data_IF_863030616462
#
_entry.id   IF_863030616462
#
_cell.length_a   1.000
_cell.length_b   1.000
_cell.length_c   1.000
_cell.angle_alpha   90.00
_cell.angle_beta   90.00
_cell.angle_gamma   90.00
#
_symmetry.space_group_name_H-M   'P 1'
#
loop_
_entity.id
_entity.type
_entity.pdbx_description
1 polymer ?
#
# COMPACT_ATOMS: atom_id res chain seq x y z
N UNK A 1 -39.70 15.35 10.40
CA UNK A 1 -38.05 14.09 11.12
C UNK A 1 -37.91 13.20 10.72
N UNK A 2 -38.86 12.57 10.07
CA UNK A 2 -38.86 11.24 9.58
C UNK A 2 -38.19 11.02 7.90
N UNK A 3 -38.92 12.15 7.35
CA UNK A 3 -38.20 12.41 5.26
C UNK A 3 -36.61 12.95 5.86
N UNK A 4 -36.51 14.29 6.72
CA UNK A 4 -35.11 13.87 6.34
C UNK A 4 -33.87 13.01 7.08
N UNK A 5 -34.43 12.53 7.71
CA UNK A 5 -33.37 11.09 8.20
C UNK A 5 -33.46 10.21 7.32
N UNK A 6 -34.50 9.68 6.53
CA UNK A 6 -34.54 9.30 4.86
C UNK A 6 -33.68 9.30 4.09
N UNK A 7 -33.70 10.97 3.72
CA UNK A 7 -33.05 11.47 2.54
C UNK A 7 -31.48 11.77 2.87
N UNK A 8 -31.27 12.03 4.42
CA UNK A 8 -30.19 11.70 4.64
C UNK A 8 -29.29 10.37 4.61
N UNK A 9 -29.99 9.06 4.70
CA UNK A 9 -29.60 7.80 4.54
C UNK A 9 -29.17 7.18 3.09
N UNK A 10 -29.95 8.21 2.42
CA UNK A 10 -30.27 8.08 0.79
C UNK A 10 -28.61 8.30 0.75
N UNK A 11 -28.71 9.67 0.97
CA UNK A 11 -27.18 10.29 0.45
C UNK A 11 -26.09 9.93 0.35
N UNK A 12 -26.14 9.45 2.12
CA UNK A 12 -24.59 8.23 2.74
C UNK A 12 -24.54 6.69 2.14
N UNK A 13 -25.81 6.54 1.29
CA UNK A 13 -25.96 5.31 0.67
C UNK A 13 -25.27 5.52 -0.75
N UNK A 14 -25.18 6.58 -1.72
CA UNK A 14 -24.68 6.73 -2.97
C UNK A 14 -23.73 7.23 -3.36
N UNK A 15 -23.02 8.47 -1.60
CA UNK A 15 -21.56 8.83 -1.88
C UNK A 15 -20.43 7.51 -1.38
N UNK A 16 -21.15 6.18 -0.77
CA UNK A 16 -20.27 5.30 -0.42
C UNK A 16 -20.49 4.13 -1.61
N UNK A 17 -21.32 4.19 -2.22
CA UNK A 17 -21.27 3.65 -3.67
C UNK A 17 -20.58 3.99 -4.31
N UNK A 18 -20.25 5.56 -4.38
CA UNK A 18 -18.89 6.45 -5.60
C UNK A 18 -17.87 5.54 -5.02
N UNK A 19 -17.49 6.09 -3.90
CA UNK A 19 -16.35 5.22 -3.27
C UNK A 19 -16.21 4.45 -3.11
N UNK A 20 -16.89 3.55 -3.26
CA UNK A 20 -16.51 1.78 -3.40
C UNK A 20 -16.55 1.95 -4.87
N UNK A 21 -16.59 2.30 -6.26
CA UNK A 21 -16.37 2.65 -7.55
C UNK A 21 -15.03 2.92 -7.83
N UNK A 22 -14.93 4.00 -7.76
CA UNK A 22 -13.67 4.81 -6.83
C UNK A 22 -12.53 3.45 -6.57
N UNK A 23 -12.61 3.04 -5.48
CA UNK A 23 -11.33 2.18 -5.09
C UNK A 23 -11.73 0.40 -5.63
N UNK A 24 -12.83 0.34 -6.19
CA UNK A 24 -12.63 -0.99 -6.95
C UNK A 24 -11.69 -1.07 -8.07
N UNK A 25 -11.73 0.40 -8.82
CA UNK A 25 -11.31 0.78 -9.88
C UNK A 25 -9.46 0.50 -9.27
N UNK A 26 -9.37 1.59 -8.62
CA UNK A 26 -7.74 1.40 -8.05
C UNK A 26 -7.35 0.45 -8.03
N UNK A 27 -8.31 -0.68 -6.91
CA UNK A 27 -7.90 -2.17 -6.64
C UNK A 27 -7.47 -3.12 -7.88
N UNK A 28 -8.49 -2.52 -8.92
CA UNK A 28 -8.47 -3.31 -10.22
C UNK A 28 -6.67 -2.71 -10.56
N UNK A 29 -6.24 -1.91 -10.73
CA UNK A 29 -4.99 -1.34 -10.94
C UNK A 29 -3.64 -1.85 -10.90
N UNK A 30 -3.73 -1.55 -9.06
CA UNK A 30 -2.74 -2.50 -8.45
C UNK A 30 -2.86 -3.95 -8.97
N UNK A 31 -3.76 -4.64 -9.08
CA UNK A 31 -4.14 -6.09 -9.33
C UNK A 31 -2.97 -6.60 -10.41
N UNK A 32 -3.21 -5.32 -11.35
CA UNK A 32 -2.67 -5.69 -12.68
C UNK A 32 -0.80 -5.40 -12.77
N UNK A 33 -0.49 -4.12 -11.79
CA UNK A 33 0.56 -4.11 -11.63
C UNK A 33 1.06 -5.27 -10.86
N UNK A 34 0.85 -5.38 -9.60
CA UNK A 34 1.12 -7.10 -9.27
C UNK A 34 1.35 -8.20 -9.67
N UNK A 35 0.28 -8.77 -10.59
CA UNK A 35 0.64 -9.51 -11.67
C UNK A 35 1.51 -9.75 -12.45
N UNK A 36 1.83 -8.56 -13.01
CA UNK A 36 2.93 -8.37 -13.93
C UNK A 36 4.07 -8.53 -13.61
N UNK A 37 4.28 -7.97 -12.25
CA UNK A 37 5.42 -8.22 -11.27
C UNK A 37 5.84 -9.75 -11.53
N UNK A 38 4.61 -10.03 -10.97
CA UNK A 38 4.73 -11.58 -10.37
C UNK A 38 5.16 -12.51 -11.60
N UNK A 39 4.60 -12.51 -13.25
CA UNK A 39 5.37 -13.37 -14.47
C UNK A 39 6.40 -12.54 -14.75
N UNK A 40 7.03 -11.12 -14.20
CA UNK A 40 8.35 -11.22 -14.65
C UNK A 40 8.79 -12.19 -13.87
N UNK A 41 8.83 -12.19 -12.33
CA UNK A 41 9.65 -13.10 -11.54
C UNK A 41 9.28 -14.33 -11.66
N UNK A 42 8.22 -14.84 -12.36
CA UNK A 42 8.45 -16.47 -12.22
C UNK A 42 9.48 -16.32 -13.20
N UNK A 43 9.76 -16.31 -14.44
CA UNK A 43 10.32 -16.06 -15.74
C UNK A 43 11.47 -15.61 -15.46
N UNK A 44 12.39 -15.23 -15.00
CA UNK A 44 13.56 -14.66 -14.79
C UNK A 44 14.09 -14.11 -13.21
N UNK A 45 13.44 -15.03 -11.62
CA UNK A 45 13.54 -14.81 -10.81
C UNK A 45 14.61 -14.29 -10.26
N UNK A 46 16.01 -14.88 -10.35
CA UNK A 46 16.88 -14.40 -9.85
C UNK A 46 17.67 -13.14 -10.39
N UNK A 47 17.35 -12.80 -11.56
CA UNK A 47 17.47 -11.45 -12.29
C UNK A 47 16.69 -10.46 -11.70
N UNK A 48 15.95 -10.59 -11.60
CA UNK A 48 14.62 -9.66 -10.67
C UNK A 48 14.89 -9.76 -9.27
N UNK A 49 15.67 -10.80 -8.98
CA UNK A 49 15.60 -10.58 -7.19
C UNK A 49 17.28 -9.84 -6.67
N UNK A 50 17.73 -9.79 -7.65
CA UNK A 50 19.26 -8.85 -7.74
C UNK A 50 18.30 -7.23 -7.87
N UNK A 51 17.42 -7.23 -8.67
CA UNK A 51 16.94 -5.69 -9.14
C UNK A 51 16.65 -5.06 -7.63
N UNK A 52 15.49 -6.13 -7.08
CA UNK A 52 14.51 -6.11 -5.79
C UNK A 52 15.41 -5.72 -5.01
N UNK A 53 16.68 -6.40 -4.67
CA UNK A 53 18.09 -6.08 -3.37
C UNK A 53 18.22 -5.35 -3.57
N UNK A 54 18.85 -4.48 -4.73
CA UNK A 54 19.24 -3.06 -4.80
C UNK A 54 18.31 -2.15 -4.87
N UNK A 55 16.82 -2.03 -5.32
CA UNK A 55 15.91 -1.16 -4.75
C UNK A 55 15.85 -1.23 -2.81
N UNK A 56 15.60 -2.24 -2.72
CA UNK A 56 15.67 -2.45 -0.91
C UNK A 56 16.88 -1.56 -0.42
N UNK A 57 18.06 -0.68 -0.62
CA UNK A 57 18.92 0.16 -0.01
C UNK A 57 18.26 1.07 -0.37
N UNK A 58 17.73 1.69 -1.39
CA UNK A 58 17.33 2.94 -1.87
C UNK A 58 16.34 3.13 -1.53
N UNK A 59 16.05 4.91 -1.20
CA UNK A 59 14.38 5.53 -1.71
C UNK A 59 14.04 5.37 -3.00
N UNK A 60 12.72 5.07 -3.36
CA UNK A 60 11.78 4.82 -4.33
C UNK A 60 12.60 6.34 -5.36
N UNK A 61 12.91 7.33 -5.13
CA UNK A 61 13.20 8.38 -6.10
C UNK A 61 14.65 7.67 -7.00
N UNK A 62 15.20 7.46 -6.26
CA UNK A 62 16.48 6.88 -6.56
C UNK A 62 16.27 5.15 -7.55
N UNK A 63 15.55 4.68 -7.43
CA UNK A 63 15.09 3.80 -8.25
C UNK A 63 15.28 3.52 -9.85
N UNK A 64 14.53 4.48 -10.77
CA UNK A 64 15.05 4.84 -11.93
C UNK A 64 16.53 5.11 -11.92
N UNK A 65 17.18 5.57 -11.46
CA UNK A 65 19.08 5.41 -11.43
C UNK A 65 19.28 4.27 -12.06
N UNK A 66 18.75 3.45 -11.33
CA UNK A 66 19.19 2.40 -11.00
C UNK A 66 18.42 1.30 -12.28
N UNK A 67 17.78 1.65 -13.13
CA UNK A 67 17.51 0.90 -14.40
C UNK A 67 17.98 1.13 -15.45
N UNK A 68 19.72 0.73 -15.45
CA UNK A 68 20.59 0.69 -16.92
C UNK A 68 20.06 0.13 -17.72
N UNK A 69 19.52 -0.90 -17.73
CA UNK A 69 18.92 -2.15 -18.45
C UNK A 69 17.38 -2.33 -18.85
N UNK A 70 16.90 -2.66 -20.12
CA UNK A 70 15.39 -3.12 -20.28
C UNK A 70 14.77 -3.30 -19.28
N UNK A 71 14.88 -4.57 -18.81
CA UNK A 71 14.15 -5.68 -18.13
C UNK A 71 14.26 -4.96 -16.28
N UNK A 72 15.15 -4.24 -16.10
CA UNK A 72 15.34 -3.47 -14.26
C UNK A 72 14.50 -2.83 -14.70
N UNK A 73 14.25 -1.67 -15.80
CA UNK A 73 13.59 -0.72 -16.12
C UNK A 73 11.89 -1.03 -15.83
N UNK A 74 11.76 -2.38 -16.47
CA UNK A 74 10.56 -3.27 -16.74
C UNK A 74 9.85 -3.35 -14.82
N UNK A 75 10.81 -3.57 -14.32
CA UNK A 75 10.29 -3.97 -12.68
C UNK A 75 10.57 -2.90 -12.18
N UNK A 76 11.48 -1.84 -12.19
CA UNK A 76 11.35 -0.98 -11.68
C UNK A 76 9.81 -0.02 -11.68
N UNK A 77 9.56 0.26 -13.23
CA UNK A 77 8.62 0.53 -13.56
C UNK A 77 7.42 -0.12 -13.01
N UNK A 78 6.84 -1.19 -12.80
CA UNK A 78 6.21 -2.03 -12.33
C UNK A 78 5.99 -1.79 -10.79
N UNK A 79 7.17 -1.60 -9.93
CA UNK A 79 6.88 -1.26 -8.49
C UNK A 79 6.99 0.09 -8.23
N UNK A 80 7.06 1.03 -8.76
CA UNK A 80 6.62 2.32 -9.03
C UNK A 80 5.24 2.36 -9.28
N UNK A 81 4.63 1.82 -10.09
CA UNK A 81 2.91 1.94 -10.76
C UNK A 81 2.03 1.17 -9.48
N UNK A 82 2.81 -0.17 -8.57
CA UNK A 82 2.24 -0.07 -7.52
C UNK A 82 2.15 0.77 -6.29
N UNK A 83 3.02 1.34 -6.45
CA UNK A 83 2.95 2.38 -5.10
C UNK A 83 2.39 3.09 -5.31
N UNK A 84 2.27 3.97 -6.72
CA UNK A 84 1.05 5.27 -7.21
C UNK A 84 -0.54 4.70 -6.91
N UNK A 85 -0.28 3.86 -7.36
CA UNK A 85 -1.85 2.75 -7.41
C UNK A 85 -2.27 3.18 -5.68
N UNK A 86 -1.50 2.30 -4.80
CA UNK A 86 -1.39 2.57 -3.38
C UNK A 86 -2.05 3.79 -2.98
N UNK A 87 -0.94 4.95 -3.57
CA UNK A 87 -1.21 6.14 -2.91
C UNK A 87 -2.34 6.79 -3.55
N UNK A 88 -2.81 6.36 -4.46
CA UNK A 88 -4.46 6.55 -5.41
C UNK A 88 -5.61 5.97 -4.24
N UNK A 89 -5.55 4.76 -3.29
CA UNK A 89 -6.29 3.62 -2.41
C UNK A 89 -6.02 4.51 -1.10
N UNK A 90 -5.36 5.65 -0.58
CA UNK A 90 -4.98 5.97 0.46
C UNK A 90 -5.82 7.18 0.33
N UNK A 91 -5.83 7.46 -1.16
CA UNK A 91 -6.53 9.13 -1.18
C UNK A 91 -8.05 9.02 -1.35
N UNK A 92 -8.79 7.89 -1.91
CA UNK A 92 -9.77 7.40 -1.87
C UNK A 92 -10.24 7.31 -0.57
N UNK A 93 -9.67 6.44 0.49
CA UNK A 93 -9.97 5.96 1.39
C UNK A 93 -10.24 7.20 2.42
N UNK A 94 -9.42 8.20 2.18
CA UNK A 94 -9.41 9.66 3.01
C UNK A 94 -10.67 10.52 2.77
N UNK A 95 -11.03 10.58 1.43
CA UNK A 95 -12.44 10.88 0.90
C UNK A 95 -13.64 10.40 1.14
N UNK A 96 -13.76 8.97 1.16
CA UNK A 96 -14.68 8.68 1.96
C UNK A 96 -14.86 8.45 3.43
N UNK A 97 -13.75 8.43 4.02
CA UNK A 97 -13.91 9.07 5.55
C UNK A 97 -14.35 10.06 6.06
N UNK A 98 -13.88 11.64 5.25
CA UNK A 98 -14.78 12.72 5.13
C UNK A 98 -16.05 12.85 4.53
N UNK A 99 -16.60 11.62 3.68
CA UNK A 99 -17.88 12.26 3.06
C UNK A 99 -18.43 11.42 4.16
N UNK A 100 -17.92 10.36 5.04
CA UNK A 100 -19.15 9.29 5.78
C UNK A 100 -18.80 10.18 7.39
N UNK A 101 -17.76 11.24 7.64
CA UNK A 101 -17.41 11.88 9.10
C UNK A 101 -17.32 10.67 9.51
N UNK A 102 -16.50 9.53 9.13
CA UNK A 102 -15.40 8.77 10.04
C UNK A 102 -13.74 8.73 9.38
N UNK A 103 -13.06 9.28 10.71
CA UNK A 103 -11.65 9.29 9.63
C UNK A 103 -11.18 7.72 9.49
N UNK A 104 -10.82 7.22 8.40
CA UNK A 104 -10.57 5.89 7.80
C UNK A 104 -8.95 6.20 7.68
N UNK A 105 -8.27 7.28 7.65
CA UNK A 105 -6.69 7.41 7.88
C UNK A 105 -6.63 8.99 8.27
N UNK A 106 -6.93 8.97 9.16
CA UNK A 106 -6.48 10.40 10.35
C UNK A 106 -5.51 11.11 10.15
N UNK A 107 -4.85 12.41 9.97
CA UNK A 107 -3.77 12.95 10.03
C UNK A 107 -3.02 12.28 10.79
N UNK A 108 -2.87 11.84 11.94
CA UNK A 108 -1.76 11.53 12.64
C UNK A 108 -0.92 9.79 11.81
N UNK A 109 -2.23 9.16 11.44
CA UNK A 109 -1.62 7.62 10.76
C UNK A 109 -1.25 8.45 9.01
N UNK A 110 -1.54 9.43 8.56
CA UNK A 110 -1.11 9.89 7.84
C UNK A 110 0.34 10.25 7.44
N UNK A 111 0.49 11.34 8.61
CA UNK A 111 1.77 11.49 9.26
C UNK A 111 2.89 10.16 9.18
N UNK A 112 2.14 9.28 10.15
CA UNK A 112 2.70 7.63 10.09
C UNK A 112 3.29 7.20 8.82
N UNK A 113 2.75 6.94 7.86
CA UNK A 113 2.66 6.27 6.42
C UNK A 113 2.99 6.96 5.55
N UNK A 114 3.21 8.49 5.50
CA UNK A 114 3.65 9.54 4.78
C UNK A 114 5.71 8.77 5.45
N UNK A 115 5.82 9.47 6.42
CA UNK A 115 7.00 9.13 7.27
C UNK A 115 7.76 7.43 7.14
N UNK A 116 7.01 6.37 6.48
CA UNK A 116 6.89 5.29 6.72
C UNK A 116 7.70 4.85 5.00
N UNK A 117 7.16 5.83 4.19
CA UNK A 117 7.13 5.65 2.91
C UNK A 117 8.46 5.89 2.04
N UNK A 118 8.92 7.04 3.20
CA UNK A 118 10.24 7.79 3.03
C UNK A 118 11.35 6.83 3.50
N UNK A 119 10.84 5.77 4.34
CA UNK A 119 12.11 4.58 4.16
C UNK A 119 12.77 4.02 3.43
N UNK A 120 14.19 3.66 3.58
CA UNK A 120 14.49 2.73 2.43
C UNK A 120 14.01 1.32 2.52
N UNK A 121 14.17 1.08 0.87
CA UNK A 121 13.02 -0.02 0.43
C UNK A 121 11.64 -0.51 0.84
N UNK A 122 10.93 0.98 1.13
CA UNK A 122 9.47 0.76 1.34
C UNK A 122 8.96 0.84 0.00
N UNK A 123 7.78 0.19 -0.02
CA UNK A 123 6.98 -0.10 -1.38
C UNK A 123 5.50 0.06 -1.25
N UNK A 124 4.57 -0.26 -0.07
CA UNK A 124 3.76 0.06 -0.38
C UNK A 124 3.83 0.54 1.91
N UNK A 125 2.48 1.63 1.43
CA UNK A 125 1.99 2.22 3.26
C UNK A 125 0.23 2.03 3.17
N UNK A 126 -0.05 1.91 4.37
CA UNK A 126 -1.51 2.34 4.42
C UNK A 126 -2.17 1.40 5.57
N UNK A 127 -3.37 1.73 6.02
CA UNK A 127 -4.25 1.44 7.35
C UNK A 127 -4.93 0.47 6.71
N UNK A 128 -4.96 -0.73 7.79
CA UNK A 128 -5.46 -1.82 7.71
C UNK A 128 -6.82 -2.25 8.17
N UNK A 129 -7.63 -2.79 7.50
CA UNK A 129 -9.43 -3.57 7.80
C UNK A 129 -10.18 -1.73 7.46
N UNK A 130 -10.58 -1.27 8.61
CA UNK A 130 -11.71 -0.22 8.90
C UNK A 130 -10.98 1.09 8.91
N UNK A 131 -9.56 0.90 9.19
CA UNK A 131 -8.99 1.88 8.99
C UNK A 131 -9.04 2.87 10.80
N UNK A 132 -8.83 4.04 10.74
CA UNK A 132 -8.61 4.31 12.29
C UNK A 132 -7.31 4.70 12.76
N UNK A 133 -7.26 4.35 13.71
CA UNK A 133 -5.82 4.33 14.80
C UNK A 133 -5.22 3.38 14.72
N UNK A 134 -5.74 1.91 14.65
CA UNK A 134 -5.67 0.70 15.46
C UNK A 134 -4.53 0.09 14.47
N UNK A 135 -4.49 -0.13 13.48
CA UNK A 135 -3.04 -0.85 13.14
C UNK A 135 -2.88 -0.34 11.29
N UNK A 136 -1.65 -0.22 10.72
CA UNK A 136 -0.82 0.13 9.85
C UNK A 136 -0.37 -1.24 9.13
N UNK A 137 0.01 -1.37 7.34
CA UNK A 137 1.29 -2.47 7.56
C UNK A 137 1.78 -0.76 6.13
N UNK A 138 2.90 -1.89 6.19
CA UNK A 138 4.06 -1.77 5.31
C UNK A 138 4.66 -2.94 4.60
N UNK A 139 4.66 -2.75 3.23
CA UNK A 139 5.06 -3.71 2.00
C UNK A 139 7.33 -3.48 1.61
N UNK A 140 7.91 -3.75 2.24
CA UNK A 140 9.26 -3.89 1.89
C UNK A 140 9.68 -4.58 0.83
N UNK A 141 10.65 -4.17 0.36
CA UNK A 141 11.60 -5.12 -0.06
C UNK A 141 13.05 -5.60 0.26
N UNK A 142 13.25 -6.72 -0.25
CA UNK A 142 14.22 -7.56 0.43
C UNK A 142 14.40 -7.29 2.09
N UNK A 143 15.98 -7.25 2.55
CA UNK A 143 15.82 -7.49 4.29
C UNK A 143 15.32 -5.69 4.72
N UNK A 144 14.79 -4.96 4.00
CA UNK A 144 14.60 -3.89 4.31
C UNK A 144 13.21 -3.69 5.42
N UNK A 145 12.83 -4.96 6.04
CA UNK A 145 11.85 -4.90 6.62
C UNK A 145 12.80 -4.40 8.37
N UNK A 146 13.57 -4.91 8.58
CA UNK A 146 14.44 -4.56 9.94
C UNK A 146 14.57 -3.28 10.31
N UNK A 147 14.96 -2.28 9.07
CA UNK A 147 15.23 -0.50 9.64
C UNK A 147 13.36 -0.40 9.41
N UNK A 148 12.50 -0.89 8.84
CA UNK A 148 11.33 -0.18 9.32
C UNK A 148 10.82 -0.78 10.78
N UNK A 149 11.37 -1.86 11.28
CA UNK A 149 10.67 -2.69 12.91
C UNK A 149 11.71 -1.65 13.55
N UNK A 150 12.59 -1.27 13.32
CA UNK A 150 13.80 -0.30 14.34
C UNK A 150 13.16 0.93 14.72
N UNK A 151 12.82 1.58 13.01
CA UNK A 151 12.63 3.00 13.42
C UNK A 151 11.05 3.16 14.15
N UNK A 152 10.08 2.10 13.67
CA UNK A 152 8.86 2.12 14.44
C UNK A 152 8.55 1.92 15.76
N UNK A 153 9.84 1.03 16.67
CA UNK A 153 9.93 0.79 17.64
C UNK A 153 10.13 2.03 18.45
N UNK A 154 11.33 2.88 18.36
CA UNK A 154 11.58 4.04 18.25
C UNK A 154 10.49 4.82 18.44
N UNK A 155 9.19 5.16 17.88
CA UNK A 155 8.47 5.99 17.92
C UNK A 155 7.16 5.18 18.38
N UNK A 156 7.22 3.94 19.67
CA UNK A 156 6.32 3.60 20.55
C UNK A 156 4.82 3.13 19.10
N UNK A 157 5.45 2.74 18.31
CA UNK A 157 4.64 1.42 17.27
C UNK A 157 4.98 0.39 17.87
N UNK A 158 4.30 -0.17 17.73
CA UNK A 158 4.58 -2.11 18.14
C UNK A 158 4.96 -2.54 16.28
N UNK A 159 6.17 -2.77 16.04
CA UNK A 159 5.89 -3.37 14.85
C UNK A 159 6.04 -5.07 14.67
N UNK A 160 5.84 -5.47 14.08
CA UNK A 160 5.22 -7.10 13.64
C UNK A 160 5.53 -7.66 12.33
N UNK A 161 6.79 -8.51 12.05
CA UNK A 161 7.25 -8.97 11.38
C UNK A 161 6.42 -9.96 10.29
N UNK A 162 5.29 -9.95 9.49
CA UNK A 162 4.41 -11.26 8.63
C UNK A 162 5.60 -11.33 7.29
N UNK A 163 5.29 -12.27 7.00
CA UNK A 163 5.77 -13.10 5.91
C UNK A 163 4.33 -13.81 5.25
N UNK A 164 4.46 -14.13 3.93
CA UNK A 164 3.75 -15.37 3.27
C UNK A 164 3.59 -16.57 3.30
N UNK A 165 2.42 -17.01 3.88
CA UNK A 165 2.26 -18.53 3.99
C UNK A 165 1.74 -18.69 2.63
N UNK A 166 2.46 -19.67 1.76
CA UNK A 166 2.09 -19.80 0.64
C UNK A 166 0.70 -21.26 1.11
N UNK A 167 1.21 -21.99 1.70
CA UNK A 167 -0.31 -22.88 2.25
C UNK A 167 -1.44 -22.31 3.21
N UNK A 168 -1.66 -20.65 2.80
CA UNK A 168 -2.74 -20.31 4.03
C UNK A 168 -3.33 -20.66 4.66
N UNK A 169 -4.39 -20.69 5.52
CA UNK A 169 -5.01 -21.17 6.41
C UNK A 169 -4.97 -22.85 6.70
N UNK A 170 -4.33 -23.23 7.54
CA UNK A 170 -4.33 -24.64 8.20
C UNK A 170 -5.28 -24.87 9.45
N UNK A 171 -6.21 -25.99 9.43
CA UNK A 171 -6.92 -26.73 10.55
C UNK A 171 -5.80 -27.42 11.11
N UNK A 172 -5.18 -27.01 12.49
CA UNK A 172 -4.39 -28.23 13.17
C UNK A 172 -5.59 -29.34 13.72
#
# INVERSE_FOLDING_TARGET
>A
IYDHQHHMGLLIMERRELASKGQSEVNSQLEIQLNFLSKLAKEQWDAYKSVIDSCSKLRSEKWIEQASEPNKEAVIKALLGAKEVMLGIRYHMRLMGEAAGVPIEPESQTKLLDATLNLEGVLLAGVLGAGGFDAVFAITLGDSSSNVTKTRSSLNVLALLVKEDPCGVSLE
#
